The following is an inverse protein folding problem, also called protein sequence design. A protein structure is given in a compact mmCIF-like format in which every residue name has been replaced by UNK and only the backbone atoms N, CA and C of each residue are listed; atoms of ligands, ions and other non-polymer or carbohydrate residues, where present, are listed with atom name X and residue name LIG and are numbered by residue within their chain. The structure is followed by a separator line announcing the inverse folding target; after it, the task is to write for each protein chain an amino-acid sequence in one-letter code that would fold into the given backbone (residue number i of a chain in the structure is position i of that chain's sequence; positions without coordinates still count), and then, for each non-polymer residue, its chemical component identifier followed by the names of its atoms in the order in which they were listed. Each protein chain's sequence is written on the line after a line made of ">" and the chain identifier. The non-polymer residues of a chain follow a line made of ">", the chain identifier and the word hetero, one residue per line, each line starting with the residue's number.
data_IF_141193491121
#
_entry.id   IF_141193491121
#
_cell.length_a   1.000
_cell.length_b   1.000
_cell.length_c   1.000
_cell.angle_alpha   90.00
_cell.angle_beta   90.00
_cell.angle_gamma   90.00
#
_symmetry.space_group_name_H-M   'P 1'
#
loop_
_entity.id
_entity.type
_entity.pdbx_description
1 polymer ?
#
# COMPACT_ATOMS: atom_id res chain seq x y z
N UNK A 1 -2.30 -24.89 -4.41
CA UNK A 1 -0.61 -24.21 -3.87
C UNK A 1 -0.70 -24.17 -2.55
N UNK A 2 0.02 -23.87 -1.81
CA UNK A 2 0.65 -23.51 0.49
C UNK A 2 1.58 -23.39 -0.06
N UNK A 3 1.68 -21.18 -0.23
CA UNK A 3 2.68 -20.87 0.01
C UNK A 3 3.36 -20.81 1.42
N UNK A 4 4.72 -20.69 1.92
CA UNK A 4 4.85 -20.38 2.89
C UNK A 4 5.04 -18.61 3.27
N UNK A 5 5.15 -18.14 2.04
CA UNK A 5 5.04 -16.81 2.48
C UNK A 5 4.09 -16.20 1.43
N UNK A 6 3.19 -15.34 1.59
CA UNK A 6 2.23 -14.62 0.78
C UNK A 6 2.58 -12.91 1.31
N UNK A 7 2.77 -12.21 -0.28
CA UNK A 7 3.07 -10.78 -0.30
C UNK A 7 1.15 -10.43 -1.08
N UNK A 8 0.26 -9.75 -0.34
CA UNK A 8 -0.78 -9.47 -0.69
C UNK A 8 -1.07 -8.10 -1.30
N UNK A 9 -0.23 -7.98 -2.37
CA UNK A 9 -0.25 -6.33 -3.15
C UNK A 9 -1.26 -6.69 -4.18
N UNK A 10 -1.96 -7.23 -4.46
CA UNK A 10 -3.40 -7.31 -5.17
C UNK A 10 -4.50 -5.88 -4.31
N UNK A 11 -4.47 -5.12 -5.53
CA UNK A 11 -5.45 -4.09 -5.19
C UNK A 11 -5.89 -3.03 -6.32
N UNK A 12 -7.35 -2.09 -6.17
CA UNK A 12 -7.29 -1.27 -7.04
C UNK A 12 -6.23 0.12 -6.21
N UNK A 13 -5.59 0.21 -6.95
CA UNK A 13 -4.00 1.01 -6.46
C UNK A 13 -4.32 3.05 -6.33
N UNK A 14 -5.49 3.32 -7.09
CA UNK A 14 -5.30 4.18 -7.60
C UNK A 14 -6.54 5.36 -6.82
N UNK A 15 -5.99 6.29 -5.87
CA UNK A 15 -7.33 7.02 -5.49
C UNK A 15 -7.62 7.66 -6.26
N UNK A 16 -7.33 8.59 -7.86
CA UNK A 16 -8.38 9.14 -8.65
C UNK A 16 -9.57 8.10 -9.27
N UNK A 17 -9.13 7.01 -9.45
CA UNK A 17 -10.06 6.12 -9.63
C UNK A 17 -10.79 5.67 -8.64
N UNK A 18 -10.65 5.59 -7.41
CA UNK A 18 -11.39 5.35 -6.15
C UNK A 18 -12.77 6.09 -5.99
N UNK A 19 -12.68 7.42 -6.69
CA UNK A 19 -13.60 8.44 -6.69
C UNK A 19 -14.94 7.72 -7.26
N UNK A 20 -14.45 7.93 -9.05
CA UNK A 20 -15.61 7.46 -9.69
C UNK A 20 -15.77 5.45 -9.23
N UNK A 21 -15.13 4.97 -8.76
CA UNK A 21 -15.13 3.58 -8.37
C UNK A 21 -14.97 2.75 -7.25
N UNK A 22 -16.12 3.74 -6.01
CA UNK A 22 -15.72 3.23 -4.92
C UNK A 22 -15.83 2.02 -4.49
N UNK A 23 -17.24 1.54 -4.94
CA UNK A 23 -17.60 0.40 -4.52
C UNK A 23 -16.40 -1.06 -5.06
N UNK A 24 -15.78 -0.78 -6.65
CA UNK A 24 -14.90 -1.33 -6.90
C UNK A 24 -13.84 -1.73 -6.29
N UNK A 25 -13.20 -0.31 -5.64
CA UNK A 25 -11.89 -0.06 -4.57
C UNK A 25 -12.15 -0.81 -3.26
N UNK A 26 -13.57 -0.93 -2.63
CA UNK A 26 -13.92 -1.26 -1.42
C UNK A 26 -13.88 -2.86 -2.06
N UNK A 27 -14.34 -3.24 -2.72
CA UNK A 27 -14.88 -4.98 -3.01
C UNK A 27 -13.71 -5.62 -2.93
N UNK A 28 -12.32 -5.05 -4.48
CA UNK A 28 -11.31 -5.30 -4.47
C UNK A 28 -10.59 -5.35 -3.52
N UNK A 29 -10.34 -4.07 -2.86
CA UNK A 29 -9.18 -4.06 -1.40
C UNK A 29 -9.85 -4.78 -0.21
N UNK A 30 -10.82 -4.61 0.28
CA UNK A 30 -11.57 -4.82 1.29
C UNK A 30 -11.16 -6.74 1.23
N UNK A 31 -12.81 -7.27 0.70
CA UNK A 31 -13.06 -8.21 0.01
C UNK A 31 -12.25 -9.32 -0.18
N UNK A 32 -11.26 -8.80 -1.11
CA UNK A 32 -9.99 -9.50 -1.52
C UNK A 32 -9.18 -9.81 -0.55
N UNK A 33 -8.88 -8.78 0.29
CA UNK A 33 -8.15 -9.49 1.42
C UNK A 33 -8.99 -10.28 2.76
N UNK A 34 -10.00 -10.15 3.29
CA UNK A 34 -10.77 -11.33 3.58
C UNK A 34 -10.46 -12.93 3.01
N UNK A 35 -11.32 -12.99 1.58
CA UNK A 35 -10.61 -14.10 0.57
C UNK A 35 -9.10 -14.47 0.96
N UNK A 36 -8.28 -13.86 0.94
CA UNK A 36 -7.13 -14.75 1.29
C UNK A 36 -6.87 -15.21 2.86
N UNK A 37 -7.02 -14.86 3.91
CA UNK A 37 -7.37 -15.26 5.39
C UNK A 37 -8.61 -16.44 5.09
N UNK A 38 -9.36 -15.95 4.67
CA UNK A 38 -10.56 -17.20 4.97
C UNK A 38 -9.70 -18.19 4.06
N UNK A 39 -9.24 -18.39 3.07
CA UNK A 39 -8.59 -19.15 2.34
C UNK A 39 -7.41 -19.65 3.14
N UNK A 40 -6.91 -19.19 4.00
CA UNK A 40 -5.86 -19.59 4.96
C UNK A 40 -6.17 -20.68 6.18
N UNK A 41 -7.59 -20.42 6.37
CA UNK A 41 -8.52 -20.65 7.71
C UNK A 41 -8.96 -21.74 7.19
N UNK A 42 -9.45 -22.17 6.06
CA UNK A 42 -10.21 -23.17 5.40
C UNK A 42 -9.07 -24.31 5.32
N UNK A 43 -7.44 -23.85 4.31
CA UNK A 43 -6.78 -24.52 4.15
C UNK A 43 -6.50 -25.63 5.87
N UNK A 44 -6.46 -24.65 6.79
CA UNK A 44 -6.12 -25.11 8.64
C UNK A 44 -6.90 -26.01 8.97
N UNK A 45 -8.37 -25.82 8.16
CA UNK A 45 -9.27 -26.37 8.81
C UNK A 45 -9.78 -27.82 7.80
N UNK A 46 -9.56 -27.96 7.22
CA UNK A 46 -9.93 -29.48 6.42
C UNK A 46 -8.64 -29.96 5.45
N UNK A 47 -7.49 -29.18 5.34
CA UNK A 47 -6.26 -30.08 4.60
C UNK A 47 -5.26 -30.46 5.43
N UNK A 48 -5.07 -28.78 6.02
CA UNK A 48 -3.36 -29.11 7.09
C UNK A 48 -3.26 -28.18 7.89
N UNK A 49 -3.99 -28.91 9.32
CA UNK A 49 -4.00 -27.82 10.49
C UNK A 49 -2.24 -27.24 11.14
N UNK A 50 -1.57 -27.79 10.71
CA UNK A 50 -0.27 -26.65 10.39
C UNK A 50 0.06 -26.01 9.46
N UNK A 51 -0.91 -25.46 8.66
CA UNK A 51 -0.44 -24.71 7.83
C UNK A 51 -0.58 -23.38 8.36
N UNK A 52 0.87 -22.40 8.22
CA UNK A 52 0.89 -21.36 9.06
C UNK A 52 1.83 -20.23 8.15
N UNK A 53 1.22 -19.90 6.68
CA UNK A 53 1.89 -18.93 5.87
C UNK A 53 1.99 -17.74 6.68
N UNK A 54 3.50 -17.20 6.54
CA UNK A 54 3.18 -15.14 6.76
C UNK A 54 2.57 -14.67 6.04
N UNK A 55 1.84 -13.63 6.02
CA UNK A 55 1.24 -12.66 5.12
C UNK A 55 1.42 -11.07 5.37
N UNK A 56 2.30 -10.56 4.05
CA UNK A 56 2.68 -9.10 4.26
C UNK A 56 1.92 -8.83 3.56
N UNK A 57 1.07 -7.31 3.90
CA UNK A 57 -0.25 -6.55 3.45
C UNK A 57 -0.01 -5.64 3.03
N UNK A 58 0.15 -5.15 1.77
CA UNK A 58 0.59 -3.63 1.23
C UNK A 58 -0.32 -2.82 1.64
N UNK A 59 0.03 -2.22 2.64
CA UNK A 59 -1.33 -1.16 2.99
C UNK A 59 -0.37 0.31 2.75
N UNK A 60 -1.17 1.13 3.05
CA UNK A 60 -0.47 2.48 2.40
C UNK A 60 -0.41 4.01 3.53
N UNK A 61 0.21 4.83 3.35
CA UNK A 61 0.59 6.39 3.66
C UNK A 61 -0.98 6.84 3.36
N UNK A 62 -1.87 6.95 2.68
CA UNK A 62 -2.56 7.23 2.07
C UNK A 62 -4.08 7.27 3.04
N UNK A 63 -4.02 5.99 4.13
CA UNK A 63 -4.54 5.63 5.53
C UNK A 63 -4.59 6.92 6.83
N UNK A 64 -3.38 7.46 6.59
CA UNK A 64 -3.42 8.46 7.58
C UNK A 64 -3.81 9.69 7.38
N UNK A 65 -3.86 10.20 6.00
CA UNK A 65 -4.80 11.16 5.30
C UNK A 65 -4.55 12.44 5.65
N UNK A 66 -5.46 12.97 6.58
CA UNK A 66 -5.59 14.32 6.87
C UNK A 66 -4.33 14.56 8.39
N UNK A 67 -4.29 13.91 8.73
CA UNK A 67 -3.16 13.53 9.84
C UNK A 67 -1.88 13.93 8.96
N UNK A 68 -1.47 13.40 7.99
CA UNK A 68 -0.15 14.01 7.40
C UNK A 68 -0.15 15.60 7.06
N UNK A 69 -1.71 15.82 6.36
CA UNK A 69 -1.77 17.43 6.58
C UNK A 69 -1.59 18.17 7.47
N UNK A 70 -1.95 18.36 8.90
CA UNK A 70 -1.54 18.36 10.06
C UNK A 70 0.06 18.43 10.51
N UNK A 71 0.93 17.53 9.98
CA UNK A 71 2.27 17.66 10.43
C UNK A 71 3.09 18.73 9.38
N UNK A 72 3.59 19.31 10.57
CA UNK A 72 4.54 20.87 10.06
C UNK A 72 5.62 20.88 10.08
N UNK A 73 6.97 21.05 9.25
CA UNK A 73 7.96 21.25 9.77
C UNK A 73 8.84 21.10 8.08
N UNK A 74 10.10 20.98 8.27
CA UNK A 74 11.04 20.96 6.86
C UNK A 74 11.12 19.35 6.99
N UNK A 75 11.50 18.62 8.06
CA UNK A 75 11.25 17.15 8.21
C UNK A 75 9.44 16.70 8.80
N UNK A 76 9.43 15.53 8.03
CA UNK A 76 7.76 14.83 9.04
C UNK A 76 7.80 13.73 8.89
N UNK A 77 8.23 13.29 10.36
CA UNK A 77 8.00 11.96 10.72
C UNK A 77 6.77 11.46 10.96
N UNK A 78 6.25 10.26 10.20
CA UNK A 78 4.59 10.13 10.74
C UNK A 78 4.38 8.93 11.64
N UNK A 79 4.45 9.00 13.13
CA UNK A 79 4.49 7.13 13.51
C UNK A 79 3.31 6.06 13.29
N UNK A 80 4.23 4.96 12.83
CA UNK A 80 2.50 4.07 13.15
C UNK A 80 1.09 4.28 14.11
N UNK A 81 1.78 4.50 15.45
CA UNK A 81 0.16 4.78 16.08
C UNK A 81 0.00 6.45 15.49
N UNK A 82 0.02 6.81 14.53
CA UNK A 82 -0.64 8.16 14.54
C UNK A 82 -2.03 7.77 14.40
N UNK A 83 -2.89 8.55 14.36
CA UNK A 83 -4.22 8.69 13.75
C UNK A 83 -4.62 7.74 12.24
N UNK A 84 -5.70 7.56 11.76
CA UNK A 84 -5.86 6.91 10.42
C UNK A 84 -6.86 8.09 10.34
N UNK A 85 -6.89 8.86 9.20
CA UNK A 85 -7.96 10.46 8.71
C UNK A 85 -7.82 9.94 7.19
N UNK A 86 -8.42 9.08 6.69
CA UNK A 86 -8.47 8.67 4.96
C UNK A 86 -9.26 10.11 4.46
N UNK A 87 -9.10 10.46 3.53
CA UNK A 87 -9.71 11.21 2.57
C UNK A 87 -9.86 11.00 1.10
N UNK A 88 -10.03 9.51 0.94
CA UNK A 88 -10.85 9.12 -0.30
C UNK A 88 -11.22 7.76 -0.08
N UNK A 89 -12.04 7.32 -0.47
CA UNK A 89 -12.50 5.93 -0.93
C UNK A 89 -11.20 4.90 -0.84
N UNK A 90 -10.16 4.98 -1.72
CA UNK A 90 -8.75 4.47 -2.06
C UNK A 90 -8.30 3.87 0.08
N UNK A 91 -7.90 5.43 0.30
CA UNK A 91 -7.61 5.21 1.50
C UNK A 91 -8.36 4.81 2.73
N UNK A 92 -9.84 4.77 2.40
CA UNK A 92 -10.57 3.95 3.55
C UNK A 92 -10.74 2.50 3.22
N UNK A 93 -10.38 2.04 2.01
CA UNK A 93 -10.46 0.77 1.70
C UNK A 93 -8.86 -0.08 2.53
N UNK A 94 -7.49 0.89 2.41
CA UNK A 94 -6.44 0.61 2.59
C UNK A 94 -6.19 0.49 4.45
N UNK A 95 -7.27 1.20 4.68
CA UNK A 95 -7.50 1.30 6.35
C UNK A 95 -7.90 -0.32 6.93
N UNK A 96 -9.65 -0.56 5.57
CA UNK A 96 -9.68 -1.87 6.10
C UNK A 96 -8.81 -2.76 5.73
N UNK A 97 -8.05 -2.79 4.59
CA UNK A 97 -7.56 -4.02 4.90
C UNK A 97 -6.41 -4.03 6.28
N UNK A 98 -5.84 -2.94 6.43
CA UNK A 98 -4.89 -3.31 7.74
C UNK A 98 -6.09 -3.57 8.77
N UNK A 99 -6.71 -3.07 9.51
CA UNK A 99 -7.61 -3.46 10.47
C UNK A 99 -8.37 -4.63 10.51
N UNK A 100 -8.53 -5.28 9.44
CA UNK A 100 -9.07 -6.86 9.14
C UNK A 100 -7.76 -7.80 8.97
N UNK A 101 -6.52 -6.94 8.52
CA UNK A 101 -5.15 -7.87 8.94
C UNK A 101 -4.84 -8.00 10.33
N UNK A 102 -5.18 -7.26 11.16
CA UNK A 102 -5.02 -6.70 13.20
C UNK A 102 -6.02 -7.92 13.02
N UNK A 103 -7.08 -8.04 12.83
CA UNK A 103 -8.43 -8.78 13.55
C UNK A 103 -8.08 -10.05 13.27
N UNK A 104 -7.69 -10.35 12.10
CA UNK A 104 -7.43 -11.71 11.70
C UNK A 104 -6.14 -12.64 12.77
N UNK A 105 -4.78 -11.74 13.01
CA UNK A 105 -4.18 -12.09 13.39
C UNK A 105 -4.29 -12.29 15.09
N UNK A 106 -5.17 -11.39 15.52
CA UNK A 106 -5.45 -11.64 16.98
C UNK A 106 -6.62 -12.42 17.19
N UNK A 107 -7.40 -12.67 16.42
CA UNK A 107 -8.65 -13.68 16.86
C UNK A 107 -8.38 -15.20 16.06
N UNK A 108 -7.54 -15.48 15.09
CA UNK A 108 -7.23 -16.23 14.11
C UNK A 108 -6.00 -16.99 14.18
N UNK A 109 -5.01 -16.37 14.73
CA UNK A 109 -3.71 -16.16 15.23
C UNK A 109 -3.17 -16.75 13.31
N UNK A 110 -3.25 -15.95 12.30
CA UNK A 110 -2.96 -15.71 11.44
C UNK A 110 -1.78 -14.66 10.95
N UNK A 111 -0.51 -15.25 10.81
CA UNK A 111 0.48 -14.44 10.90
C UNK A 111 0.79 -13.70 10.02
N UNK A 112 0.88 -12.06 10.35
CA UNK A 112 0.79 -10.63 8.96
C UNK A 112 1.31 -10.05 9.73
N UNK A 113 1.60 -9.17 8.76
CA UNK A 113 2.82 -7.97 9.15
C UNK A 113 2.00 -6.46 7.93
N UNK A 114 1.81 -5.69 8.39
CA UNK A 114 0.98 -4.85 7.51
C UNK A 114 1.93 -3.17 6.90
N UNK A 115 2.23 -3.67 6.02
CA UNK A 115 3.29 -2.03 5.46
C UNK A 115 2.56 -1.56 4.95
N UNK A 116 2.53 0.24 5.88
CA UNK A 116 1.85 1.12 5.10
C UNK A 116 2.83 1.51 4.43
N UNK A 117 2.80 1.69 3.06
CA UNK A 117 3.90 1.70 1.89
C UNK A 117 3.69 3.21 1.39
N UNK A 118 4.66 4.29 1.49
CA UNK A 118 4.57 5.68 1.15
C UNK A 118 4.86 5.72 -0.44
N UNK A 119 5.21 6.48 -0.85
CA UNK A 119 5.04 6.79 -2.47
C UNK A 119 6.28 5.95 -3.11
N UNK A 120 6.25 4.98 -4.08
CA UNK A 120 7.37 4.39 -4.63
C UNK A 120 7.53 4.83 -6.18
N UNK A 121 8.55 4.92 -6.67
CA UNK A 121 8.65 5.10 -8.11
C UNK A 121 9.82 4.03 -8.73
N UNK A 122 9.73 3.83 -10.00
CA UNK A 122 10.85 2.46 -10.82
C UNK A 122 10.31 2.40 -12.29
N UNK A 123 10.72 1.55 -12.75
CA UNK A 123 10.75 1.23 -13.82
C UNK A 123 9.32 0.39 -14.44
N UNK A 124 8.77 0.85 -15.61
CA UNK A 124 7.15 1.11 -15.75
C UNK A 124 6.12 1.58 -14.80
N UNK A 125 6.42 2.42 -13.78
CA UNK A 125 5.46 3.17 -13.14
C UNK A 125 5.06 3.62 -14.15
N UNK A 126 3.60 4.05 -13.70
CA UNK A 126 2.57 5.33 -14.39
C UNK A 126 2.19 5.89 -13.83
N UNK A 127 1.49 7.22 -14.07
CA UNK A 127 0.49 7.93 -13.58
C UNK A 127 1.42 8.88 -11.80
N UNK A 128 2.42 8.75 -11.95
CA UNK A 128 3.02 9.26 -10.68
C UNK A 128 4.17 10.24 -11.56
N UNK A 129 4.22 11.29 -10.30
CA UNK A 129 5.26 12.71 -10.63
C UNK A 129 6.81 12.33 -11.14
N UNK A 130 7.41 11.48 -11.00
CA UNK A 130 8.66 11.00 -11.61
C UNK A 130 8.34 10.60 -12.69
N UNK A 131 7.42 9.85 -13.06
CA UNK A 131 7.10 9.06 -14.61
C UNK A 131 6.39 10.40 -15.40
N UNK A 132 5.45 10.96 -15.04
CA UNK A 132 4.97 11.94 -15.61
C UNK A 132 5.93 13.39 -15.96
N UNK A 133 6.65 13.34 -15.26
CA UNK A 133 7.77 14.95 -15.35
C UNK A 133 8.83 14.09 -16.38
N UNK A 134 9.30 13.00 -16.45
CA UNK A 134 10.52 12.39 -17.11
C UNK A 134 9.68 12.67 -18.42
N UNK A 135 8.46 11.61 -18.74
CA UNK A 135 7.81 11.79 -19.79
C UNK A 135 7.78 13.11 -20.45
N UNK A 136 7.05 13.95 -20.02
CA UNK A 136 7.04 15.41 -20.49
C UNK A 136 8.02 16.23 -20.81
N UNK A 137 9.13 15.79 -19.79
CA UNK A 137 10.54 16.65 -20.30
C UNK A 137 11.11 15.98 -21.80
N UNK A 138 11.06 14.38 -22.03
CA UNK A 138 11.64 13.76 -23.22
C UNK A 138 10.74 14.80 -24.50
N UNK A 139 9.13 14.66 -24.25
CA UNK A 139 8.67 15.12 -25.10
C UNK A 139 9.10 16.63 -25.38
N UNK A 140 9.13 17.41 -24.71
CA UNK A 140 9.78 18.75 -24.63
C UNK A 140 10.73 18.61 -25.39
N UNK A 141 11.65 18.17 -25.10
CA UNK A 141 13.09 18.09 -25.54
C UNK A 141 13.11 17.64 -27.17
N UNK A 142 11.97 17.00 -27.66
CA UNK A 142 11.48 16.16 -29.49
C UNK A 142 11.13 17.59 -29.61
N UNK A 143 10.13 18.20 -29.26
CA UNK A 143 9.08 19.24 -30.09
C UNK A 143 9.95 20.42 -29.92
N UNK A 144 11.40 20.54 -28.98
CA UNK A 144 11.87 21.78 -29.36
C UNK A 144 11.69 22.84 -27.91
N UNK A 145 10.08 22.39 -27.37
CA UNK A 145 9.67 23.26 -26.24
C UNK A 145 10.23 23.55 -25.11
N UNK A 146 10.64 24.05 -24.32
CA UNK A 146 11.35 23.39 -23.47
C UNK A 146 10.08 24.40 -21.84
N UNK A 147 9.16 23.89 -22.24
CA UNK A 147 8.02 24.13 -20.97
C UNK A 147 6.94 22.83 -20.67
N UNK A 148 7.29 23.20 -19.52
CA UNK A 148 6.87 21.74 -18.52
C UNK A 148 5.68 22.86 -17.97
N UNK A 149 4.44 21.97 -18.07
CA UNK A 149 3.04 22.89 -17.43
C UNK A 149 3.14 22.10 -16.34
N UNK A 150 2.83 22.30 -15.13
CA UNK A 150 2.99 21.16 -13.66
C UNK A 150 2.04 22.11 -12.77
N UNK A 151 1.52 21.44 -11.87
CA UNK A 151 1.00 21.82 -10.59
C UNK A 151 1.78 22.96 -9.81
N UNK A 152 0.79 22.05 -7.87
CA UNK A 152 1.64 22.82 -7.15
C UNK A 152 3.00 22.05 -7.14
N UNK A 153 3.70 22.72 -6.80
CA UNK A 153 5.38 22.39 -6.87
C UNK A 153 6.03 22.27 -5.11
N UNK A 154 5.17 23.00 -4.11
CA UNK A 154 5.42 23.15 -3.39
C UNK A 154 4.68 21.94 -2.29
N UNK A 155 4.29 20.69 -2.72
CA UNK A 155 4.07 19.36 -2.07
C UNK A 155 5.08 18.58 -1.85
N UNK A 156 5.17 17.95 -1.03
CA UNK A 156 6.62 17.28 -0.14
C UNK A 156 5.94 15.75 -0.51
N UNK A 157 6.87 14.92 -0.65
CA UNK A 157 6.42 13.22 -0.84
C UNK A 157 7.66 12.64 -0.30
N UNK A 158 7.72 11.27 0.48
CA UNK A 158 8.39 10.42 0.63
C UNK A 158 8.21 9.87 -0.64
N UNK A 159 9.59 9.23 -1.05
CA UNK A 159 9.16 8.97 -2.52
C UNK A 159 10.33 7.84 -2.54
N UNK A 160 9.95 6.70 -2.44
CA UNK A 160 11.05 5.06 -2.02
C UNK A 160 11.57 4.28 -3.56
N UNK A 161 12.93 3.95 -4.18
CA UNK A 161 12.80 3.27 -5.47
C UNK A 161 12.41 1.49 -4.81
N UNK A 162 11.49 1.32 -6.16
CA UNK A 162 10.91 0.04 -6.03
C UNK A 162 11.21 -1.16 -5.85
N UNK A 163 12.98 -1.05 -6.06
CA UNK A 163 13.91 -2.07 -5.91
C UNK A 163 14.08 -2.13 -4.05
N UNK A 164 14.12 -1.33 -3.89
CA UNK A 164 14.40 -1.26 -1.83
C UNK A 164 13.03 -1.39 -1.44
N UNK A 165 11.69 -1.08 -1.33
CA UNK A 165 10.55 -1.40 -1.39
C UNK A 165 10.34 -3.07 -1.42
N UNK A 166 11.09 -3.34 -2.92
CA UNK A 166 10.50 -5.03 -2.61
C UNK A 166 11.85 -5.80 -1.79
N UNK A 167 13.03 -5.47 -1.57
CA UNK A 167 13.74 -5.78 -0.35
C UNK A 167 13.19 -5.29 0.70
N UNK A 168 12.69 -4.81 1.00
CA UNK A 168 11.88 -4.44 2.12
C UNK A 168 10.68 -5.39 2.33
N UNK A 169 9.94 -5.52 1.50
CA UNK A 169 8.89 -6.45 2.09
C UNK A 169 9.45 -7.80 1.99
N UNK A 170 10.23 -8.21 1.19
CA UNK A 170 11.25 -9.79 1.72
C UNK A 170 11.72 -9.50 3.11
N UNK A 171 12.51 -8.66 3.46
CA UNK A 171 12.85 -8.64 4.54
C UNK A 171 11.99 -8.21 6.24
N UNK A 172 10.64 -7.93 5.53
CA UNK A 172 9.62 -8.02 6.56
C UNK A 172 9.00 -9.64 6.83
N UNK A 173 8.90 -10.35 5.62
CA UNK A 173 8.66 -11.56 5.66
C UNK A 173 9.46 -12.59 6.31
N UNK A 174 10.65 -12.39 6.34
CA UNK A 174 11.71 -12.87 6.77
C UNK A 174 11.98 -12.67 8.60
N UNK A 175 12.02 -11.31 8.79
CA UNK A 175 12.47 -10.64 10.13
C UNK A 175 11.53 -9.50 10.32
N UNK A 176 10.94 -10.02 10.05
CA UNK A 176 9.38 -8.47 10.46
C UNK A 176 8.69 -9.21 12.14
N UNK A 177 8.36 -8.21 12.91
CA UNK A 177 7.31 -8.73 14.18
C UNK A 177 6.00 -9.11 13.49
N UNK A 178 5.47 -10.16 13.63
CA UNK A 178 4.44 -10.48 13.65
C UNK A 178 3.30 -10.49 14.14
N UNK A 179 2.51 -9.41 13.30
CA UNK A 179 1.26 -8.85 14.20
C UNK A 179 1.60 -6.92 14.09
N UNK A 180 2.90 -6.75 13.54
CA UNK A 180 3.14 -5.46 13.75
C UNK A 180 2.87 -4.37 12.28
N UNK A 181 2.73 -3.39 12.86
CA UNK A 181 3.05 -2.26 10.95
C UNK A 181 3.48 -1.45 11.16
#
# INVERSE_FOLDING_TARGET
>A
YRPNQIYHLAAQSYPTVSWNCPYETIDTNVNGTIGIFEAIKKVRSTQDTSYDPIVVVACSSAEYGETLNQLKGTEVYVKETAALQPLHPYGVSKVGQDLLSFQYFMNDHIRCIRARIFNSTGTRKVNDVTSDFTHRAVLAEQSGTYELRVGNLNTRRAIMDQRDLVSALILLAEKGKVGDV
#
